data_IF_303654072175
#
_entry.id   IF_303654072175
#
_cell.length_a   1.000
_cell.length_b   1.000
_cell.length_c   1.000
_cell.angle_alpha   90.00
_cell.angle_beta   90.00
_cell.angle_gamma   90.00
#
_symmetry.space_group_name_H-M   'P 1'
#
loop_
_entity.id
_entity.type
_entity.pdbx_description
1 polymer ?
#
# COMPACT_ATOMS: atom_id res chain seq x y z
N UNK A 1 18.25 -8.77 5.50
CA UNK A 1 16.06 -9.08 5.15
C UNK A 1 15.26 -9.32 4.00
N UNK A 2 16.66 -9.28 2.78
CA UNK A 2 15.93 -9.57 1.38
C UNK A 2 15.74 -10.71 1.37
N UNK A 3 16.52 -11.94 1.92
CA UNK A 3 16.17 -13.58 1.08
C UNK A 3 15.32 -13.96 1.93
N UNK A 4 14.56 -13.36 2.94
CA UNK A 4 13.60 -13.98 3.57
C UNK A 4 12.78 -13.28 2.47
N UNK A 5 12.11 -12.44 2.12
CA UNK A 5 11.55 -11.33 1.30
C UNK A 5 11.19 -12.66 -0.08
N UNK A 6 12.08 -12.81 -0.58
CA UNK A 6 12.30 -13.41 -2.37
C UNK A 6 11.78 -14.79 -2.05
N UNK A 7 12.01 -15.43 -0.71
CA UNK A 7 11.63 -16.75 -0.49
C UNK A 7 10.06 -17.09 -0.17
N UNK A 8 9.50 -15.43 0.45
CA UNK A 8 8.16 -15.24 0.82
C UNK A 8 7.27 -15.01 -1.03
N UNK A 9 7.76 -14.28 -1.39
CA UNK A 9 7.63 -14.04 -2.62
C UNK A 9 7.21 -15.53 -3.68
N UNK A 10 8.38 -16.03 -3.36
CA UNK A 10 8.60 -17.11 -4.53
C UNK A 10 7.50 -18.11 -3.94
N UNK A 11 7.01 -18.35 -2.68
CA UNK A 11 5.70 -19.08 -2.12
C UNK A 11 4.24 -18.36 -2.22
N UNK A 12 4.22 -17.27 -3.03
CA UNK A 12 2.89 -16.49 -3.41
C UNK A 12 1.86 -16.91 -4.00
N UNK A 13 2.79 -17.61 -5.28
CA UNK A 13 2.12 -18.06 -6.58
C UNK A 13 1.55 -19.53 -6.88
N UNK A 14 1.36 -20.78 -5.85
CA UNK A 14 1.06 -21.30 -5.87
C UNK A 14 -0.44 -21.43 -4.77
N UNK A 15 -1.33 -20.85 -4.80
CA UNK A 15 -2.73 -20.68 -4.77
C UNK A 15 -3.12 -20.04 -5.82
N UNK A 16 -3.67 -21.16 -6.78
CA UNK A 16 -5.17 -21.43 -8.11
C UNK A 16 -5.09 -22.18 -8.80
N UNK A 17 -5.20 -23.23 -8.16
CA UNK A 17 -5.26 -24.19 -8.41
C UNK A 17 -5.76 -25.14 -7.61
N UNK A 18 -6.90 -25.51 -7.07
CA UNK A 18 -7.16 -26.19 -6.68
C UNK A 18 -7.69 -27.79 -7.37
N UNK A 19 -6.43 -28.41 -7.63
CA UNK A 19 -7.03 -29.74 -8.02
C UNK A 19 -6.89 -30.47 -6.65
N UNK A 20 -7.64 -31.17 -6.61
CA UNK A 20 -8.23 -32.57 -4.77
C UNK A 20 -6.33 -33.30 -5.28
N UNK A 21 -6.15 -33.17 -4.01
CA UNK A 21 -4.80 -33.86 -3.87
C UNK A 21 -5.22 -35.38 -4.46
N UNK A 22 -4.62 -36.28 -5.39
CA UNK A 22 -4.32 -37.10 -5.43
C UNK A 22 -4.39 -37.91 -4.46
N UNK A 23 -5.63 -38.81 -4.44
CA UNK A 23 -5.96 -39.75 -3.08
C UNK A 23 -4.75 -40.71 -2.67
N UNK A 24 -3.65 -40.05 -1.79
CA UNK A 24 -2.83 -40.98 -1.21
C UNK A 24 -3.81 -41.83 -0.26
N UNK A 25 -3.53 -43.13 -0.97
CA UNK A 25 -4.89 -44.10 0.23
C UNK A 25 -4.14 -43.74 1.66
N UNK A 26 -4.77 -43.11 2.58
CA UNK A 26 -4.62 -42.38 3.83
C UNK A 26 -4.59 -44.16 4.88
N UNK A 27 -3.64 -44.83 5.17
CA UNK A 27 -3.40 -46.00 6.22
C UNK A 27 -4.83 -45.63 6.84
N UNK A 28 -5.13 -44.19 7.71
CA UNK A 28 -5.80 -44.02 8.45
C UNK A 28 -7.45 -42.90 8.11
N UNK A 29 -8.73 -43.21 8.14
CA UNK A 29 -9.69 -42.91 8.22
C UNK A 29 -9.76 -41.60 8.68
N UNK A 30 -9.78 -39.86 8.01
CA UNK A 30 -9.82 -38.90 8.87
C UNK A 30 -11.31 -39.19 9.75
N UNK A 31 -11.58 -39.15 10.82
CA UNK A 31 -12.57 -39.23 11.94
C UNK A 31 -13.75 -38.04 11.65
N UNK A 32 -13.32 -36.93 10.69
CA UNK A 32 -14.49 -35.56 10.13
C UNK A 32 -13.29 -35.45 9.13
N UNK A 33 -14.24 -35.70 7.58
CA UNK A 33 -14.27 -35.52 6.33
C UNK A 33 -14.22 -33.96 6.27
N UNK A 34 -12.85 -33.52 5.95
CA UNK A 34 -13.14 -31.82 5.39
C UNK A 34 -12.76 -31.35 4.03
N UNK A 35 -13.46 -30.58 3.35
CA UNK A 35 -14.51 -30.21 3.53
C UNK A 35 -15.77 -30.56 4.07
N UNK A 36 -16.95 -30.02 4.53
CA UNK A 36 -18.20 -30.47 4.86
C UNK A 36 -18.64 -30.03 3.72
N UNK A 37 -19.38 -30.64 3.05
CA UNK A 37 -20.37 -30.79 1.77
C UNK A 37 -21.41 -29.95 1.93
N UNK A 38 -21.29 -28.46 1.61
CA UNK A 38 -22.38 -27.41 1.98
C UNK A 38 -23.68 -28.34 1.16
N UNK A 39 -24.08 -28.84 -0.01
CA UNK A 39 -24.84 -29.04 -0.31
C UNK A 39 -25.94 -29.81 0.23
N UNK A 40 -25.56 -30.63 1.03
CA UNK A 40 -26.03 -31.75 1.73
C UNK A 40 -26.84 -31.46 3.31
N UNK A 41 -26.30 -30.07 3.27
CA UNK A 41 -26.70 -29.47 4.84
C UNK A 41 -27.92 -28.74 4.30
N UNK A 42 -28.75 -28.60 5.49
CA UNK A 42 -30.13 -27.54 5.96
C UNK A 42 -29.45 -26.13 5.77
N UNK A 43 -29.75 -25.87 5.42
CA UNK A 43 -29.98 -24.07 5.02
C UNK A 43 -29.89 -23.14 6.66
N UNK A 44 -30.45 -23.65 7.62
CA UNK A 44 -29.61 -23.21 9.17
C UNK A 44 -28.43 -23.75 9.70
N UNK A 45 -27.70 -24.66 9.16
CA UNK A 45 -26.73 -25.31 9.40
C UNK A 45 -26.05 -24.35 8.57
N UNK A 46 -25.61 -24.04 7.40
CA UNK A 46 -25.17 -23.66 6.39
C UNK A 46 -25.01 -22.14 7.07
N UNK A 47 -26.05 -21.33 7.40
CA UNK A 47 -25.83 -20.08 8.13
C UNK A 47 -25.07 -20.18 9.52
N UNK A 48 -25.20 -21.18 10.37
CA UNK A 48 -24.20 -21.37 11.50
C UNK A 48 -22.93 -21.59 11.08
N UNK A 49 -22.23 -22.08 9.61
CA UNK A 49 -20.96 -22.40 9.29
C UNK A 49 -20.27 -21.41 8.75
N UNK A 50 -21.67 -19.82 8.27
CA UNK A 50 -20.92 -18.79 7.67
C UNK A 50 -20.64 -18.08 8.65
N UNK A 51 -21.57 -18.30 9.73
CA UNK A 51 -21.22 -16.72 10.72
C UNK A 51 -20.22 -17.29 11.54
N UNK A 52 -19.85 -18.60 11.93
CA UNK A 52 -18.46 -19.16 12.34
C UNK A 52 -17.30 -18.83 11.75
N UNK A 53 -17.62 -18.95 10.42
CA UNK A 53 -15.75 -18.58 9.58
C UNK A 53 -15.89 -16.93 9.60
N UNK A 54 -16.68 -15.98 9.55
CA UNK A 54 -17.06 -14.79 9.17
C UNK A 54 -16.60 -14.52 10.91
N UNK A 55 -16.60 -14.76 11.35
CA UNK A 55 -15.94 -14.45 13.21
C UNK A 55 -14.87 -14.71 13.34
N UNK A 56 -13.96 -15.99 12.98
CA UNK A 56 -13.01 -16.58 12.56
C UNK A 56 -11.77 -15.85 11.63
N UNK A 57 -12.61 -15.35 10.61
CA UNK A 57 -11.84 -14.20 9.97
C UNK A 57 -11.91 -12.77 10.33
N UNK A 58 -12.81 -12.54 11.18
CA UNK A 58 -12.71 -11.22 11.76
C UNK A 58 -11.37 -11.12 12.77
N UNK A 59 -11.56 -12.28 13.69
CA UNK A 59 -10.17 -12.33 15.06
C UNK A 59 -8.87 -12.48 14.12
N UNK A 60 -8.96 -13.79 12.95
CA UNK A 60 -7.37 -13.92 12.10
C UNK A 60 -7.22 -12.33 11.49
N UNK A 61 -7.92 -11.38 11.28
CA UNK A 61 -8.00 -10.19 10.24
C UNK A 61 -7.80 -9.17 11.64
N UNK A 62 -7.62 -9.34 12.97
CA UNK A 62 -7.77 -8.28 13.97
C UNK A 62 -6.38 -8.54 14.89
N UNK A 63 -5.43 -8.11 13.02
CA UNK A 63 -4.04 -7.91 13.64
C UNK A 63 -3.57 -6.50 14.70
N UNK A 64 -2.54 -6.51 15.32
CA UNK A 64 -2.74 -5.58 16.43
C UNK A 64 -2.89 -3.71 15.58
N UNK A 65 -3.71 -3.18 16.02
CA UNK A 65 -3.86 -1.87 15.46
C UNK A 65 -2.71 -0.95 15.54
N UNK A 66 -2.17 -0.83 16.64
CA UNK A 66 -1.06 -0.32 17.20
C UNK A 66 0.26 -0.41 16.23
N UNK A 67 0.80 -1.67 15.97
CA UNK A 67 2.01 -1.96 15.57
C UNK A 67 2.08 -1.29 13.72
N UNK A 68 0.63 -1.52 13.51
CA UNK A 68 0.50 -0.59 11.88
C UNK A 68 0.26 0.48 12.03
N UNK A 69 -0.16 1.49 12.84
CA UNK A 69 0.12 2.39 13.18
C UNK A 69 1.61 3.31 13.17
N UNK A 70 2.17 2.28 14.28
CA UNK A 70 3.66 2.95 14.57
C UNK A 70 4.42 2.88 12.85
N UNK A 71 4.34 1.58 12.72
CA UNK A 71 5.51 1.72 10.95
C UNK A 71 4.80 2.44 10.51
N UNK A 72 3.50 3.13 10.16
CA UNK A 72 2.78 4.03 9.02
C UNK A 72 3.84 5.19 9.56
N UNK A 73 3.97 5.47 10.94
CA UNK A 73 3.88 6.71 11.25
C UNK A 73 5.44 6.96 10.91
N UNK A 74 6.57 5.71 11.36
CA UNK A 74 7.67 5.81 10.87
C UNK A 74 8.00 5.72 9.09
N UNK A 75 7.29 5.43 8.14
CA UNK A 75 7.11 5.16 7.01
C UNK A 75 6.81 6.97 6.52
N UNK A 76 5.77 7.78 7.36
CA UNK A 76 5.51 9.02 7.38
C UNK A 76 6.80 9.87 7.69
N UNK A 77 7.76 9.71 8.71
CA UNK A 77 8.14 10.49 9.49
C UNK A 77 9.67 10.65 8.61
N UNK A 78 9.80 9.44 8.15
CA UNK A 78 10.85 9.10 7.03
C UNK A 78 10.80 10.11 5.70
N UNK A 79 9.49 9.64 4.68
CA UNK A 79 8.70 9.92 4.06
C UNK A 79 8.95 11.78 4.03
N UNK A 80 8.43 12.20 5.17
CA UNK A 80 8.28 14.01 5.46
C UNK A 80 10.01 14.16 5.52
N UNK A 81 10.89 13.92 6.40
CA UNK A 81 11.93 14.49 6.42
C UNK A 81 12.62 14.10 5.04
N UNK A 82 12.60 13.64 4.04
CA UNK A 82 13.06 13.32 2.70
C UNK A 82 12.46 14.46 1.74
N UNK A 83 11.17 14.50 2.01
CA UNK A 83 10.66 15.86 1.22
C UNK A 83 11.01 17.28 1.63
N UNK A 84 11.16 17.30 2.95
CA UNK A 84 11.51 18.51 3.48
C UNK A 84 12.84 19.11 3.01
N UNK A 85 13.88 17.88 3.32
CA UNK A 85 15.33 18.07 2.47
C UNK A 85 15.24 18.65 1.14
N UNK A 86 14.66 17.64 0.18
CA UNK A 86 14.17 17.74 -1.06
C UNK A 86 13.35 19.32 -1.69
N UNK A 87 12.29 19.61 -0.78
CA UNK A 87 11.85 20.66 -0.97
C UNK A 87 12.24 21.64 -0.43
N UNK A 88 12.34 22.45 1.04
CA UNK A 88 12.13 23.40 1.41
C UNK A 88 13.34 23.72 2.23
N UNK A 89 14.51 22.42 2.33
CA UNK A 89 15.53 22.84 3.46
C UNK A 89 16.22 23.69 2.91
N UNK A 90 17.29 25.09 2.21
CA UNK A 90 17.97 25.75 2.16
C UNK A 90 19.13 25.45 2.30
N UNK A 91 20.03 25.28 1.10
CA UNK A 91 21.68 24.47 1.53
C UNK A 91 22.67 25.67 1.43
N UNK A 92 23.18 26.83 2.56
CA UNK A 92 23.32 28.15 2.30
C UNK A 92 24.99 28.05 1.63
N UNK A 93 25.56 26.84 2.05
CA UNK A 93 26.86 26.81 1.30
C UNK A 93 27.53 25.44 0.46
N UNK A 94 26.15 25.37 -0.38
CA UNK A 94 26.43 24.54 -1.78
C UNK A 94 25.29 24.46 -2.41
N UNK A 95 25.34 24.52 -4.16
CA UNK A 95 24.18 24.47 -5.15
C UNK A 95 23.36 23.69 -4.73
N UNK A 96 22.20 23.34 -4.06
CA UNK A 96 21.07 23.16 -4.33
C UNK A 96 21.05 21.53 -4.77
N UNK A 97 21.65 20.59 -4.47
CA UNK A 97 21.38 18.89 -5.84
C UNK A 97 19.97 18.47 -6.29
N UNK A 98 19.01 18.87 -5.42
CA UNK A 98 17.12 18.73 -6.03
C UNK A 98 16.59 20.25 -6.87
N UNK A 99 17.52 21.48 -7.01
CA UNK A 99 16.81 22.29 -7.72
C UNK A 99 15.91 22.14 -8.96
N UNK A 100 16.15 21.14 -9.81
CA UNK A 100 15.58 20.97 -11.00
C UNK A 100 14.39 20.09 -10.37
N UNK A 101 14.52 18.84 -9.25
CA UNK A 101 13.53 18.67 -8.77
C UNK A 101 12.28 19.58 -8.05
N UNK A 102 12.67 20.73 -7.53
CA UNK A 102 11.87 21.38 -6.80
C UNK A 102 11.15 22.57 -7.86
N UNK A 103 11.62 23.04 -9.01
CA UNK A 103 11.23 23.11 -10.06
C UNK A 103 10.00 22.91 -10.61
N UNK A 104 9.98 21.43 -11.17
CA UNK A 104 9.19 20.35 -11.92
C UNK A 104 8.35 20.29 -10.85
N UNK A 105 8.69 20.16 -9.12
CA UNK A 105 7.28 19.93 -8.55
C UNK A 105 6.63 21.09 -8.16
N UNK A 106 7.28 22.25 -7.94
CA UNK A 106 6.21 23.84 -7.75
C UNK A 106 5.94 24.18 -9.26
N UNK A 107 6.10 23.74 -10.56
CA UNK A 107 5.27 23.80 -11.57
C UNK A 107 4.17 23.01 -11.99
N UNK A 108 4.60 21.82 -11.51
CA UNK A 108 3.37 20.80 -11.58
C UNK A 108 2.35 21.15 -10.30
N UNK A 109 2.70 21.42 -9.30
CA UNK A 109 1.52 22.05 -8.36
C UNK A 109 0.99 23.94 -8.59
N UNK A 110 1.66 24.04 -9.07
CA UNK A 110 1.39 25.67 -9.75
C UNK A 110 0.11 25.87 -10.79
N UNK A 111 0.50 24.61 -11.16
CA UNK A 111 -0.67 24.66 -12.22
C UNK A 111 -2.42 24.38 -10.88
N UNK A 112 -2.23 24.04 -9.92
CA UNK A 112 -2.78 23.79 -9.38
C UNK A 112 -3.19 25.06 -8.30
N UNK A 113 -2.65 26.07 -8.11
CA UNK A 113 -2.78 27.30 -7.57
C UNK A 113 -3.09 28.70 -8.59
N UNK A 114 -4.16 29.00 -8.32
CA UNK A 114 -4.59 30.46 -9.13
C UNK A 114 -3.77 31.88 -8.63
N UNK A 115 -3.14 31.74 -8.18
CA UNK A 115 -2.31 32.83 -7.19
C UNK A 115 -0.70 33.11 -9.06
N UNK A 116 -0.36 31.88 -9.80
CA UNK A 116 0.68 32.24 -10.14
C UNK A 116 0.13 32.59 -11.74
N UNK A 117 -1.65 32.15 -11.82
CA UNK A 117 -1.99 33.31 -13.26
C UNK A 117 -2.24 34.51 -12.87
N UNK A 118 -1.72 35.31 -11.64
CA UNK A 118 -2.29 36.80 -12.02
C UNK A 118 -0.53 37.57 -12.06
N UNK A 119 -0.21 37.66 -13.30
CA UNK A 119 1.08 37.99 -13.71
C UNK A 119 0.69 39.33 -13.12
N UNK A 120 1.91 39.91 -11.98
CA UNK A 120 1.87 41.46 -11.72
C UNK A 120 2.59 41.86 -13.00
N UNK A 121 1.84 42.86 -13.46
CA UNK A 121 2.06 43.56 -14.80
C UNK A 121 3.90 44.08 -14.78
N UNK A 122 4.21 44.42 -13.57
CA UNK A 122 5.66 45.37 -13.09
C UNK A 122 6.61 44.83 -13.82
N UNK A 123 6.30 43.79 -14.67
CA UNK A 123 8.03 42.67 -15.23
C UNK A 123 7.40 42.81 -17.18
N UNK A 124 6.40 43.56 -17.58
CA UNK A 124 6.68 43.66 -18.91
C UNK A 124 8.16 44.43 -19.33
N UNK A 125 8.77 44.29 -20.04
CA UNK A 125 10.25 44.69 -20.82
C UNK A 125 10.03 45.97 -22.08
N UNK A 126 9.90 46.71 -20.99
CA UNK A 126 9.55 48.65 -22.21
C UNK A 126 10.07 48.00 -23.26
N UNK A 127 9.49 47.76 -24.47
CA UNK A 127 10.00 47.88 -25.64
C UNK A 127 10.84 48.95 -26.25
N UNK A 128 11.83 49.02 -26.33
CA UNK A 128 12.51 50.43 -27.06
C UNK A 128 12.52 51.00 -28.67
N UNK A 129 10.98 51.64 -28.46
CA UNK A 129 10.59 52.17 -29.83
C UNK A 129 11.62 53.60 -29.55
N UNK A 130 12.52 53.58 -30.14
CA UNK A 130 12.69 55.15 -31.12
C UNK A 130 13.72 55.36 -31.77
#
# INVERSE_FOLDING_TARGET
MLPTLMRRLAQSSTRLSIQPPKEIPAVYKLKKQWPPDMSTMSAQQQLRFEKKYKRRLKLATARPGWDKGVRLAQLFTITFVLVYTALFMDWKDMPNPYGGVREKFFTFFGVFTEETRIIEPSQQPKNARR
#
